data_IF_036197871353
#
_entry.id   IF_036197871353
#
_cell.length_a   1.000
_cell.length_b   1.000
_cell.length_c   1.000
_cell.angle_alpha   90.00
_cell.angle_beta   90.00
_cell.angle_gamma   90.00
#
_symmetry.space_group_name_H-M   'P 1'
#
loop_
_entity.id
_entity.type
_entity.pdbx_description
1 polymer ?
#
# COMPACT_ATOMS: atom_id res chain seq x y z
N UNK A 1 -2.09 1.21 -8.90
CA UNK A 1 -3.30 0.92 -8.65
C UNK A 1 -4.20 1.32 -9.30
N UNK A 2 -4.39 2.52 -10.31
CA UNK A 2 -5.41 3.12 -11.05
C UNK A 2 -5.21 2.52 -12.55
N UNK A 3 -3.62 2.55 -12.74
CA UNK A 3 -3.65 2.46 -14.17
C UNK A 3 -3.46 0.63 -14.31
N UNK A 4 -3.23 -0.01 -13.51
CA UNK A 4 -3.94 -1.46 -13.16
C UNK A 4 -5.56 -1.81 -13.27
N UNK A 5 -6.25 -0.73 -12.70
CA UNK A 5 -7.46 -1.18 -13.11
C UNK A 5 -7.85 -0.29 -14.42
N UNK A 6 -7.74 0.81 -14.90
CA UNK A 6 -7.94 0.60 -16.27
C UNK A 6 -7.39 -0.08 -17.37
N UNK A 7 -6.11 -1.28 -17.04
CA UNK A 7 -5.90 -1.99 -18.50
C UNK A 7 -6.42 -3.37 -18.08
N UNK A 8 -7.08 -3.52 -16.78
CA UNK A 8 -8.24 -4.87 -16.51
C UNK A 8 -9.68 -4.39 -16.92
N UNK A 9 -9.60 -3.01 -16.94
CA UNK A 9 -10.97 -2.49 -17.61
C UNK A 9 -10.92 -2.87 -19.23
N UNK A 10 -9.79 -2.14 -19.77
CA UNK A 10 -9.95 -2.50 -21.34
C UNK A 10 -9.72 -4.22 -21.76
N UNK A 11 -8.71 -4.74 -21.10
CA UNK A 11 -9.02 -6.36 -21.38
C UNK A 11 -9.30 -7.46 -21.49
N UNK A 12 -10.92 -6.70 -20.51
CA UNK A 12 -12.00 -7.89 -20.03
C UNK A 12 -11.66 -9.05 -20.00
N UNK A 13 -10.63 -9.22 -19.05
CA UNK A 13 -10.01 -10.26 -18.28
C UNK A 13 -10.71 -10.68 -16.98
N UNK A 14 -10.37 -12.11 -16.87
CA UNK A 14 -10.32 -12.31 -15.39
C UNK A 14 -9.22 -11.85 -14.66
N UNK A 15 -9.33 -11.13 -13.83
CA UNK A 15 -8.31 -10.55 -13.02
C UNK A 15 -8.65 -10.28 -11.67
N UNK A 16 -7.50 -10.20 -10.54
CA UNK A 16 -7.66 -9.59 -8.84
C UNK A 16 -6.60 -9.05 -9.24
N UNK A 17 -6.79 -7.55 -8.25
CA UNK A 17 -5.94 -6.92 -8.02
C UNK A 17 -5.18 -7.15 -6.41
N UNK A 18 -3.95 -7.17 -6.42
CA UNK A 18 -2.87 -7.44 -5.44
C UNK A 18 -2.59 -6.27 -5.25
N UNK A 19 -2.67 -5.50 -3.94
CA UNK A 19 -2.11 -4.59 -3.46
C UNK A 19 -0.84 -5.02 -2.82
N UNK A 20 0.62 -4.03 -2.48
CA UNK A 20 1.67 -4.70 -2.05
C UNK A 20 1.75 -4.47 -0.94
N UNK A 21 0.64 -3.55 0.11
CA UNK A 21 0.83 -3.81 0.98
C UNK A 21 1.30 -2.17 1.88
N UNK A 22 1.19 -1.10 2.96
CA UNK A 22 1.74 -0.42 3.56
C UNK A 22 2.82 -0.73 4.63
N UNK A 23 3.68 0.64 4.38
CA UNK A 23 4.54 0.01 4.97
C UNK A 23 4.59 0.36 6.79
N UNK A 24 5.52 -0.19 7.63
CA UNK A 24 5.24 -0.48 8.93
C UNK A 24 5.24 1.65 9.64
N UNK A 25 4.87 1.63 10.64
CA UNK A 25 5.03 3.06 11.46
C UNK A 25 6.78 2.81 11.55
N UNK A 26 7.79 3.95 11.19
CA UNK A 26 8.97 4.04 11.68
C UNK A 26 8.56 4.47 13.47
N UNK A 27 10.38 3.90 14.04
CA UNK A 27 10.14 4.34 15.57
C UNK A 27 11.39 4.78 15.64
N UNK A 28 11.45 6.43 16.33
CA UNK A 28 12.57 6.80 16.52
C UNK A 28 12.26 7.83 18.12
N UNK A 29 13.20 7.39 18.94
CA UNK A 29 13.14 7.47 20.41
C UNK A 29 11.74 7.50 21.22
N UNK A 30 11.25 6.47 20.32
CA UNK A 30 9.91 5.90 21.58
C UNK A 30 8.54 6.92 20.29
N UNK A 31 9.36 7.72 20.06
CA UNK A 31 7.93 8.19 19.35
C UNK A 31 7.88 7.13 17.45
N UNK A 32 6.06 7.06 17.30
CA UNK A 32 6.26 6.87 15.62
C UNK A 32 6.82 7.80 15.10
N UNK A 33 7.21 7.48 14.04
CA UNK A 33 7.54 8.31 13.05
C UNK A 33 6.76 7.49 11.45
N UNK A 34 6.78 9.15 10.83
CA UNK A 34 6.13 8.31 9.56
C UNK A 34 6.37 9.35 8.31
N UNK A 35 6.02 9.17 7.04
CA UNK A 35 6.82 10.27 5.80
C UNK A 35 6.30 11.62 6.06
N UNK A 36 5.36 12.11 7.09
CA UNK A 36 5.43 12.89 7.30
C UNK A 36 6.14 13.48 8.57
N UNK A 37 6.17 13.06 8.98
CA UNK A 37 7.49 13.42 10.22
C UNK A 37 8.50 13.34 9.25
N UNK A 38 8.66 13.04 8.32
CA UNK A 38 9.96 13.59 7.87
C UNK A 38 10.24 14.84 7.06
N UNK A 39 8.39 15.21 6.58
CA UNK A 39 8.47 16.58 6.17
C UNK A 39 8.24 17.49 7.30
N UNK A 40 7.80 17.35 8.39
CA UNK A 40 8.05 18.21 9.19
C UNK A 40 9.39 18.42 9.88
N UNK A 41 10.28 17.49 9.55
CA UNK A 41 11.45 17.64 10.43
C UNK A 41 12.09 18.48 9.57
N UNK A 42 11.97 18.56 7.89
CA UNK A 42 12.75 19.28 7.07
C UNK A 42 12.53 20.88 7.32
N UNK A 43 10.74 21.27 7.72
CA UNK A 43 10.12 22.79 8.51
C UNK A 43 11.02 22.78 9.14
N UNK A 44 11.28 22.09 10.65
CA UNK A 44 11.64 22.56 12.03
C UNK A 44 13.36 22.82 11.69
N UNK A 45 13.82 22.07 10.81
CA UNK A 45 15.42 22.35 10.32
C UNK A 45 15.68 23.75 9.59
N UNK A 46 14.60 24.02 8.85
CA UNK A 46 14.79 25.22 8.70
C UNK A 46 14.23 26.29 9.02
N UNK A 47 13.21 26.48 10.16
CA UNK A 47 13.13 27.33 11.00
C UNK A 47 14.38 27.48 12.37
N UNK A 48 15.17 26.19 12.18
CA UNK A 48 16.19 26.07 13.18
C UNK A 48 16.10 26.02 14.54
N UNK A 49 14.98 25.10 14.77
CA UNK A 49 14.20 24.14 15.94
C UNK A 49 14.86 22.58 15.70
N UNK A 50 15.89 22.16 14.76
CA UNK A 50 16.34 21.02 15.17
C UNK A 50 17.63 21.37 14.59
N UNK A 51 18.10 20.19 14.88
CA UNK A 51 19.90 20.19 13.99
C UNK A 51 19.86 19.67 12.82
N UNK A 52 20.93 18.89 12.44
CA UNK A 52 21.22 18.28 10.67
C UNK A 52 21.49 16.97 11.36
N UNK A 53 22.04 16.46 12.57
CA UNK A 53 22.07 15.22 12.88
C UNK A 53 20.66 14.47 13.06
N UNK A 54 19.86 15.35 13.76
CA UNK A 54 18.59 14.95 14.06
C UNK A 54 17.15 15.26 13.29
N UNK A 55 17.03 15.86 11.94
CA UNK A 55 16.94 15.41 10.59
C UNK A 55 17.38 14.46 10.61
N UNK A 56 18.64 13.92 9.89
CA UNK A 56 19.16 12.89 8.90
C UNK A 56 18.32 11.43 10.24
N UNK A 57 18.57 11.55 11.71
CA UNK A 57 18.06 10.69 12.51
C UNK A 57 16.22 10.43 12.06
N UNK A 58 15.89 11.49 11.86
CA UNK A 58 14.28 11.43 11.45
C UNK A 58 14.12 10.52 9.90
N UNK A 59 14.67 10.92 9.13
CA UNK A 59 15.21 10.62 7.45
C UNK A 59 15.19 9.26 8.17
N UNK A 60 15.83 8.38 8.33
CA UNK A 60 16.86 7.22 8.47
C UNK A 60 15.71 6.42 9.17
N UNK A 61 15.24 6.94 10.23
CA UNK A 61 14.40 6.25 10.78
C UNK A 61 12.35 6.23 10.54
N UNK A 62 11.99 6.97 9.32
CA UNK A 62 10.78 7.69 8.79
C UNK A 62 9.65 6.20 7.93
N UNK A 63 11.44 5.51 7.01
CA UNK A 63 10.81 4.57 6.27
C UNK A 63 11.42 3.17 6.66
N UNK A 64 11.32 2.79 7.55
CA UNK A 64 11.76 1.26 7.95
C UNK A 64 11.94 0.03 7.07
N UNK A 65 11.12 0.25 5.86
CA UNK A 65 10.79 -0.97 5.24
C UNK A 65 10.66 -0.90 3.96
N UNK A 66 10.03 -1.84 3.14
CA UNK A 66 9.05 -1.79 1.74
C UNK A 66 7.02 -1.60 2.56
N UNK A 67 7.17 -0.81 1.35
CA UNK A 67 5.51 -0.81 1.38
C UNK A 67 5.28 1.08 1.15
N UNK A 68 3.78 1.08 0.81
CA UNK A 68 3.20 2.54 0.67
C UNK A 68 3.47 3.35 1.76
N UNK A 69 3.03 4.58 1.58
CA UNK A 69 2.95 5.30 2.93
C UNK A 69 1.83 5.00 3.77
N UNK A 70 2.33 4.79 5.03
CA UNK A 70 1.44 4.73 6.24
C UNK A 70 0.11 4.96 6.15
N UNK A 71 0.20 6.13 5.80
CA UNK A 71 -1.62 6.95 6.56
C UNK A 71 -2.55 6.25 5.60
N UNK A 72 -3.80 6.80 5.23
CA UNK A 72 -4.82 7.06 4.59
C UNK A 72 -4.48 8.12 3.35
N UNK A 73 -3.66 7.57 2.66
CA UNK A 73 -3.14 8.82 1.35
C UNK A 73 -3.78 8.11 0.13
N UNK A 74 -3.13 8.58 -1.08
CA UNK A 74 -3.88 7.71 -1.52
C UNK A 74 -3.35 6.34 -2.31
N UNK A 75 -2.46 5.91 -1.61
CA UNK A 75 -2.13 4.65 -1.91
C UNK A 75 -3.17 3.63 -1.06
N UNK A 76 -3.70 3.57 0.22
CA UNK A 76 -4.17 3.37 0.72
C UNK A 76 -5.74 3.77 0.54
N UNK A 77 -6.07 4.73 0.43
CA UNK A 77 -6.83 5.22 0.00
C UNK A 77 -7.52 4.26 -1.54
N UNK A 78 -6.57 4.24 -2.70
CA UNK A 78 -6.74 3.33 -3.53
C UNK A 78 -7.65 1.82 -3.67
N UNK A 79 -6.80 1.55 -2.61
CA UNK A 79 -6.51 -0.07 -2.25
C UNK A 79 -8.05 -0.21 -1.60
N UNK A 80 -8.27 0.50 -0.86
CA UNK A 80 -10.05 0.22 -0.37
C UNK A 80 -10.76 0.64 -1.21
N UNK A 81 -10.29 1.49 -2.27
CA UNK A 81 -11.55 1.74 -3.09
C UNK A 81 -11.71 0.27 -3.97
N UNK A 82 -10.23 -0.11 -4.07
CA UNK A 82 -10.28 -1.35 -5.67
C UNK A 82 -11.10 -2.50 -4.77
N UNK A 83 -10.63 -3.05 -3.23
CA UNK A 83 -11.06 -4.24 -2.54
C UNK A 83 -12.77 -3.49 -3.00
N UNK A 84 -13.17 -1.97 -2.35
CA UNK A 84 -14.71 -1.96 -1.87
C UNK A 84 -15.52 -2.05 -3.18
N UNK A 85 -14.65 -2.03 -4.42
CA UNK A 85 -15.34 -2.56 -6.24
C UNK A 85 -15.23 -4.00 -6.39
N UNK A 86 -14.57 -4.52 -5.48
CA UNK A 86 -15.21 -6.41 -5.47
C UNK A 86 -13.65 -6.76 -6.43
N UNK A 87 -12.66 -6.01 -6.70
CA UNK A 87 -11.25 -6.55 -7.32
C UNK A 87 -10.32 -6.94 -7.16
N UNK A 88 -10.26 -6.77 -5.28
CA UNK A 88 -9.00 -7.42 -4.24
C UNK A 88 -9.42 -8.37 -3.86
N UNK A 89 -9.02 -9.28 -3.24
CA UNK A 89 -9.63 -10.28 -2.22
C UNK A 89 -9.85 -9.40 -0.98
N UNK A 90 -11.15 -10.01 -0.13
CA UNK A 90 -11.54 -9.07 1.29
C UNK A 90 -9.84 -9.35 2.21
N UNK A 91 -10.09 -7.74 2.90
CA UNK A 91 -8.97 -8.10 4.14
C UNK A 91 -7.22 -7.40 2.84
N UNK A 92 -6.95 -7.84 1.88
CA UNK A 92 -5.59 -7.92 0.83
C UNK A 92 -5.42 -6.12 1.21
N UNK A 93 -6.55 -4.94 1.34
CA UNK A 93 -5.22 -4.01 0.78
C UNK A 93 -5.25 -3.43 2.71
N UNK A 94 -4.92 -4.16 3.52
CA UNK A 94 -4.99 -3.70 5.06
C UNK A 94 -3.65 -4.39 5.86
N UNK A 95 -3.27 -5.42 4.82
CA UNK A 95 -2.06 -6.27 5.55
C UNK A 95 -0.67 -5.69 5.46
N UNK A 96 0.14 -5.34 6.06
CA UNK A 96 1.35 -5.03 5.67
C UNK A 96 2.40 -5.51 4.50
N UNK A 97 3.27 -4.70 4.07
CA UNK A 97 3.85 -5.50 2.79
C UNK A 97 4.85 -6.44 3.07
N UNK A 98 5.49 -6.79 4.63
CA UNK A 98 6.52 -7.16 4.73
C UNK A 98 5.75 -8.43 5.64
N UNK A 99 4.09 -8.44 5.67
CA UNK A 99 3.53 -9.56 6.59
C UNK A 99 3.60 -11.15 6.02
N UNK A 100 3.86 -12.04 6.50
CA UNK A 100 3.03 -13.76 6.53
C UNK A 100 1.71 -13.34 5.63
N UNK A 101 0.69 -12.76 6.01
CA UNK A 101 -0.29 -12.66 5.39
C UNK A 101 -0.26 -12.16 4.13
N UNK A 102 0.67 -11.18 3.52
CA UNK A 102 1.10 -10.49 2.67
C UNK A 102 1.07 -11.57 1.85
N UNK A 103 2.44 -12.79 1.88
CA UNK A 103 2.24 -13.83 0.95
C UNK A 103 1.02 -14.81 0.94
N UNK A 104 0.41 -14.65 1.76
CA UNK A 104 -0.99 -15.61 1.80
C UNK A 104 -2.56 -15.50 0.44
N UNK A 105 -2.06 -13.47 1.21
CA UNK A 105 -3.02 -12.77 -0.04
C UNK A 105 -2.63 -13.21 -1.46
N UNK A 106 -1.30 -13.39 -1.99
CA UNK A 106 -0.62 -13.50 -3.13
C UNK A 106 -1.15 -14.90 -3.84
N UNK A 107 -0.72 -16.10 -3.01
CA UNK A 107 -1.35 -17.60 -2.99
C UNK A 107 -2.37 -17.44 -3.53
N UNK A 108 -3.32 -16.65 -2.61
CA UNK A 108 -5.41 -16.66 -2.58
C UNK A 108 -5.61 -16.27 -4.07
N UNK A 109 -4.75 -14.86 -4.30
CA UNK A 109 -5.20 -13.92 -5.12
C UNK A 109 -4.84 -15.21 -6.78
N UNK A 110 -3.59 -15.69 -6.41
CA UNK A 110 -3.86 -16.84 -7.72
C UNK A 110 -4.90 -17.57 -8.04
N UNK A 111 -4.94 -18.51 -6.81
CA UNK A 111 -6.04 -19.86 -7.25
C UNK A 111 -7.49 -18.49 -7.06
N UNK A 112 -7.45 -17.76 -6.91
CA UNK A 112 -9.30 -16.74 -7.22
C UNK A 112 -8.59 -16.27 -8.62
N UNK A 113 -8.11 -16.03 -9.25
CA UNK A 113 -7.64 -15.68 -10.92
C UNK A 113 -8.31 -17.55 -11.33
N UNK A 114 -7.89 -18.27 -11.01
CA UNK A 114 -7.96 -19.31 -11.55
C UNK A 114 -8.96 -20.09 -11.99
N UNK A 115 -10.10 -19.81 -10.58
CA UNK A 115 -11.74 -19.83 -10.33
C UNK A 115 -12.37 -19.42 -11.02
N UNK A 116 -11.77 -18.10 -11.40
CA UNK A 116 -12.49 -16.96 -12.12
C UNK A 116 -12.92 -17.45 -13.66
N UNK A 117 -11.39 -17.67 -14.15
CA UNK A 117 -11.15 -18.66 -15.30
C UNK A 117 -11.61 -19.84 -15.58
N UNK A 118 -12.12 -20.90 -14.17
CA UNK A 118 -12.54 -22.31 -14.61
C UNK A 118 -14.60 -21.61 -14.77
N UNK A 119 -14.77 -20.26 -14.15
CA UNK A 119 -16.32 -20.19 -14.32
C UNK A 119 -16.95 -19.11 -15.36
N UNK A 120 -15.29 -18.98 -15.93
CA UNK A 120 -15.83 -18.01 -17.35
C UNK A 120 -16.55 -16.46 -16.71
N UNK A 121 -15.73 -16.03 -15.83
CA UNK A 121 -16.35 -14.66 -14.65
C UNK A 121 -15.64 -13.75 -15.13
N UNK A 122 -15.90 -12.84 -16.27
CA UNK A 122 -15.17 -11.73 -16.54
C UNK A 122 -15.77 -10.32 -16.36
N UNK A 123 -15.10 -9.41 -16.22
CA UNK A 123 -15.59 -7.83 -16.37
C UNK A 123 -16.28 -7.49 -16.89
N UNK A 124 -17.76 -7.65 -17.23
CA UNK A 124 -18.34 -7.37 -18.24
C UNK A 124 -18.36 -5.18 -17.85
N UNK A 125 -17.61 -4.54 -19.05
CA UNK A 125 -18.29 -3.19 -19.94
C UNK A 125 -19.25 -3.19 -19.90
N UNK A 126 -20.57 -3.01 -19.58
CA UNK A 126 -21.82 -2.74 -19.73
C UNK A 126 -21.79 -1.33 -20.94
#
# INVERSE_FOLDING_TARGET
>A
MPGCMIAIGRLNLPAVFVYGGTIRAGKADGKDLDIVSAFEAVGKYNNGDIDRQELHKIECHACPGAGSCGGMYTANTMASAIEAMGMSLPGSSSNPAESAEKMQDCLDAGQAVMNLLDKGIYRRIS
#
